data_IF_647011309136
#
_entry.id   IF_647011309136
#
_cell.length_a   1.000
_cell.length_b   1.000
_cell.length_c   1.000
_cell.angle_alpha   90.00
_cell.angle_beta   90.00
_cell.angle_gamma   90.00
#
_symmetry.space_group_name_H-M   'P 1'
#
loop_
_entity.id
_entity.type
_entity.pdbx_description
1 polymer ?
#
# COMPACT_ATOMS: atom_id res chain seq x y z
N UNK A 1 -30.74 7.58 -0.02
CA UNK A 1 -29.93 6.72 -0.15
C UNK A 1 -28.65 7.15 1.02
N UNK A 2 -28.93 6.79 2.27
CA UNK A 2 -28.18 7.54 3.19
C UNK A 2 -27.06 6.67 3.35
N UNK A 3 -26.48 4.88 3.21
CA UNK A 3 -25.45 4.59 3.19
C UNK A 3 -25.36 3.73 2.03
N UNK A 4 -23.81 4.32 1.89
CA UNK A 4 -23.60 3.41 0.13
C UNK A 4 -22.03 2.84 0.84
N UNK A 5 -21.56 2.01 -0.11
CA UNK A 5 -20.14 1.13 0.13
C UNK A 5 -19.44 2.35 -0.47
N UNK A 6 -18.13 2.62 -0.03
CA UNK A 6 -17.06 2.85 -0.90
C UNK A 6 -15.81 2.70 -0.53
N UNK A 7 -14.81 2.59 -1.05
CA UNK A 7 -13.24 2.40 -0.68
C UNK A 7 -12.48 3.20 -1.94
N UNK A 8 -11.48 3.42 -1.13
CA UNK A 8 -9.72 3.80 -1.83
C UNK A 8 -8.89 2.90 -2.00
N UNK A 9 -8.58 3.68 -3.25
CA UNK A 9 -7.07 2.85 -3.63
C UNK A 9 -6.08 3.95 -4.15
N UNK A 10 -5.00 3.54 -3.01
CA UNK A 10 -3.81 4.61 -2.93
C UNK A 10 -2.66 4.14 -3.60
N UNK A 11 -2.19 4.48 -4.49
CA UNK A 11 -0.81 4.39 -5.03
C UNK A 11 0.32 5.55 -4.14
N UNK A 12 1.45 4.72 -4.21
CA UNK A 12 2.43 5.51 -3.55
C UNK A 12 3.81 5.91 -4.42
N UNK A 13 3.90 6.76 -4.24
CA UNK A 13 5.16 7.26 -5.23
C UNK A 13 6.49 6.85 -3.94
N UNK A 14 7.58 5.91 -4.65
CA UNK A 14 8.30 5.34 -3.91
C UNK A 14 10.36 5.62 -4.62
N UNK A 15 10.88 6.56 -3.58
CA UNK A 15 12.57 6.74 -4.15
C UNK A 15 12.92 6.71 -3.07
N UNK A 16 14.11 6.25 -3.68
CA UNK A 16 15.63 5.84 -2.44
C UNK A 16 16.75 6.96 -2.74
N UNK A 17 16.85 8.02 -2.05
CA UNK A 17 17.45 9.41 -2.27
C UNK A 17 19.21 8.74 -1.55
N UNK A 18 19.74 8.54 -2.31
CA UNK A 18 21.71 8.39 -1.77
C UNK A 18 22.35 9.50 -1.91
N UNK A 19 23.39 9.52 -0.76
CA UNK A 19 24.06 11.26 -0.87
C UNK A 19 25.50 11.10 -1.67
N UNK A 20 25.76 9.30 -2.49
CA UNK A 20 26.73 8.99 -2.91
C UNK A 20 26.93 8.58 -4.24
N UNK A 21 25.96 9.07 -4.96
CA UNK A 21 25.76 8.25 -6.35
C UNK A 21 24.21 7.97 -6.62
N UNK A 22 23.93 7.25 -8.07
CA UNK A 22 22.89 7.02 -8.55
C UNK A 22 22.27 5.90 -7.45
N UNK A 23 20.92 6.54 -6.74
CA UNK A 23 20.15 5.78 -5.89
C UNK A 23 18.87 4.23 -6.52
N UNK A 24 18.65 3.60 -5.96
CA UNK A 24 17.72 2.68 -6.37
C UNK A 24 16.54 3.24 -7.17
N UNK A 25 16.47 1.84 -8.33
CA UNK A 25 15.36 2.63 -9.49
C UNK A 25 14.12 2.21 -8.65
N UNK A 26 13.35 2.74 -8.80
CA UNK A 26 11.48 2.69 -8.00
C UNK A 26 10.93 0.96 -8.25
N UNK A 27 11.43 0.01 -9.26
CA UNK A 27 11.44 -1.30 -9.08
C UNK A 27 12.20 -2.32 -8.04
N UNK A 28 13.24 -1.56 -7.56
CA UNK A 28 14.60 -2.27 -6.94
C UNK A 28 13.70 -1.56 -5.48
N UNK A 29 13.40 -0.32 -5.35
CA UNK A 29 13.06 -0.03 -3.82
C UNK A 29 11.68 -0.69 -3.66
N UNK A 30 10.67 -1.13 -4.54
CA UNK A 30 9.81 -1.60 -4.28
C UNK A 30 9.55 -3.22 -3.99
N UNK A 31 10.89 -4.09 -4.38
CA UNK A 31 10.94 -4.93 -4.51
C UNK A 31 11.74 -5.68 -3.24
N UNK A 32 12.28 -4.25 -2.88
CA UNK A 32 13.10 -4.02 -1.36
C UNK A 32 12.35 -4.20 -0.14
N UNK A 33 10.93 -3.31 -0.32
CA UNK A 33 10.00 -2.82 0.81
C UNK A 33 8.95 -4.33 0.81
N UNK A 34 8.56 -5.04 -0.68
CA UNK A 34 7.71 -6.06 -0.42
C UNK A 34 8.32 -7.32 -0.11
N UNK A 35 9.94 -7.61 0.12
CA UNK A 35 10.31 -9.12 0.08
C UNK A 35 9.53 -9.21 1.65
N UNK A 36 9.28 -8.61 2.60
CA UNK A 36 8.48 -9.22 3.78
C UNK A 36 7.07 -9.37 3.69
N UNK A 37 6.37 -8.75 2.97
CA UNK A 37 5.18 -8.68 2.26
C UNK A 37 5.19 -10.07 1.33
N UNK A 38 6.43 -10.97 0.40
CA UNK A 38 5.91 -11.66 -0.31
C UNK A 38 6.77 -13.11 0.55
N UNK A 39 7.30 -13.00 1.13
CA UNK A 39 7.83 -13.60 2.32
C UNK A 39 6.90 -14.55 3.03
N UNK A 40 5.97 -13.77 3.40
CA UNK A 40 4.61 -13.64 4.27
C UNK A 40 3.74 -14.52 3.43
N UNK A 41 2.97 -13.71 2.58
CA UNK A 41 1.75 -14.18 1.94
C UNK A 41 2.30 -14.43 0.43
N UNK A 42 3.64 -15.38 -0.23
CA UNK A 42 3.87 -15.45 -1.24
C UNK A 42 3.36 -15.16 -2.23
N UNK A 43 3.07 -14.10 -2.45
CA UNK A 43 2.33 -13.01 -2.87
C UNK A 43 2.83 -11.59 -2.99
N UNK A 44 3.41 -10.63 -3.86
CA UNK A 44 3.03 -9.27 -3.97
C UNK A 44 1.67 -9.06 -3.84
N UNK A 45 0.73 -9.50 -3.73
CA UNK A 45 -0.73 -9.25 -3.45
C UNK A 45 -1.20 -9.76 -2.89
N UNK A 46 -1.55 -9.57 -1.41
CA UNK A 46 -1.88 -10.08 -0.17
C UNK A 46 -3.43 -9.18 0.75
N UNK A 47 -4.34 -9.70 1.15
CA UNK A 47 -4.83 -9.13 2.12
C UNK A 47 -4.66 -9.29 3.38
N UNK A 48 -4.51 -7.74 4.18
CA UNK A 48 -4.75 -7.97 5.56
C UNK A 48 -5.18 -7.53 6.38
N UNK A 49 -4.85 -8.34 7.60
CA UNK A 49 -6.27 -8.43 9.25
C UNK A 49 -7.07 -8.06 9.17
N UNK A 50 -7.11 -6.39 8.37
CA UNK A 50 -7.77 -5.27 8.49
C UNK A 50 -8.93 -5.04 7.72
N UNK A 51 -8.87 -6.15 6.49
CA UNK A 51 -9.32 -6.36 5.69
C UNK A 51 -9.44 -5.30 4.25
N UNK A 52 -8.32 -4.86 4.29
CA UNK A 52 -7.54 -3.86 3.48
C UNK A 52 -6.63 -4.87 2.43
N UNK A 53 -6.13 -4.24 1.30
CA UNK A 53 -5.65 -5.08 0.13
C UNK A 53 -4.46 -4.34 -0.01
N UNK A 54 -3.02 -4.93 0.47
CA UNK A 54 -2.13 -4.59 0.08
C UNK A 54 -1.06 -4.57 -1.34
N UNK A 55 -0.72 -4.71 -2.53
CA UNK A 55 0.09 -5.01 -3.44
C UNK A 55 0.65 -4.11 -3.84
N UNK A 56 2.11 -4.80 -4.79
CA UNK A 56 2.72 -3.70 -5.96
C UNK A 56 2.30 -4.32 -7.33
N UNK A 57 2.00 -2.60 -7.46
CA UNK A 57 1.32 -2.46 -9.35
C UNK A 57 2.21 -2.84 -10.37
N UNK A 58 1.53 -2.67 -11.22
CA UNK A 58 2.32 -3.01 -12.84
C UNK A 58 3.50 -1.54 -12.91
N UNK A 59 3.19 -0.63 -12.31
CA UNK A 59 4.05 0.46 -12.40
C UNK A 59 5.12 0.24 -11.45
N UNK A 60 5.36 -0.88 -10.14
CA UNK A 60 5.91 -0.41 -9.11
C UNK A 60 6.07 0.21 -8.10
N UNK A 61 4.96 0.66 -7.89
CA UNK A 61 4.32 1.50 -6.80
C UNK A 61 3.57 0.49 -5.55
N UNK A 62 3.61 0.87 -4.70
CA UNK A 62 3.42 0.08 -3.44
C UNK A 62 1.95 0.62 -3.76
N UNK A 63 0.60 0.04 -3.54
CA UNK A 63 -0.35 0.34 -3.64
C UNK A 63 -1.55 -0.12 -2.22
N UNK A 64 -2.04 0.51 -1.29
CA UNK A 64 -3.10 0.39 -0.59
C UNK A 64 -4.36 0.54 -0.81
N UNK A 65 -5.27 -0.51 -1.13
CA UNK A 65 -6.76 -0.51 -1.29
C UNK A 65 -7.57 -0.74 0.11
N UNK A 66 -8.44 0.22 0.63
CA UNK A 66 -8.98 0.30 2.12
C UNK A 66 -9.91 -0.95 2.11
N UNK A 67 -10.65 -1.34 3.03
CA UNK A 67 -11.10 -2.11 3.37
C UNK A 67 -12.69 -1.24 3.01
N UNK A 68 -13.94 -2.24 2.23
CA UNK A 68 -14.87 -1.69 2.04
C UNK A 68 -15.85 -0.76 3.45
N UNK A 69 -15.41 0.46 3.16
CA UNK A 69 -16.56 1.38 4.50
C UNK A 69 -17.79 1.88 3.91
N UNK A 70 -18.52 2.02 4.82
CA UNK A 70 -20.11 2.82 4.36
C UNK A 70 -20.06 4.34 5.48
N UNK A 71 -19.45 4.54 6.48
CA UNK A 71 -19.08 5.53 6.45
C UNK A 71 -17.75 6.93 6.02
N UNK A 72 -17.93 7.78 6.13
CA UNK A 72 -16.50 8.19 5.70
C UNK A 72 -15.33 8.58 6.56
N UNK A 73 -16.04 8.91 7.75
CA UNK A 73 -14.65 8.87 8.61
C UNK A 73 -14.35 7.31 8.84
N UNK A 74 -14.95 6.16 8.74
CA UNK A 74 -13.92 5.00 8.73
C UNK A 74 -13.06 4.88 7.45
N UNK A 75 -13.71 5.60 6.34
CA UNK A 75 -12.55 5.14 5.39
C UNK A 75 -11.50 6.21 5.74
N UNK A 76 -12.11 7.15 6.01
CA UNK A 76 -10.63 8.00 6.16
C UNK A 76 -9.29 7.32 7.22
N UNK A 77 -9.80 6.20 8.16
CA UNK A 77 -9.56 6.23 9.28
C UNK A 77 -8.56 4.83 8.40
N UNK A 78 -9.41 4.32 7.68
CA UNK A 78 -8.69 3.16 6.95
C UNK A 78 -7.86 3.40 6.24
N UNK A 79 -7.66 4.66 5.25
CA UNK A 79 -6.57 5.20 4.47
C UNK A 79 -5.27 5.64 5.22
N UNK A 80 -5.75 6.24 6.62
CA UNK A 80 -4.39 6.73 6.93
C UNK A 80 -3.71 5.49 7.86
N UNK A 81 -4.47 4.04 8.01
CA UNK A 81 -3.74 3.15 8.37
C UNK A 81 -3.01 2.41 7.55
N UNK A 82 -3.75 2.97 5.78
CA UNK A 82 -2.49 2.36 4.86
C UNK A 82 -1.17 3.17 5.24
N UNK A 83 -1.44 4.26 5.30
CA UNK A 83 0.21 5.02 5.32
C UNK A 83 0.62 4.70 6.64
N UNK A 84 0.58 4.21 7.40
CA UNK A 84 1.17 3.97 8.64
C UNK A 84 2.07 2.48 8.50
N UNK A 85 0.89 1.15 7.50
CA UNK A 85 1.34 0.28 7.66
C UNK A 85 2.24 0.22 6.72
N UNK A 86 2.89 0.96 5.86
CA UNK A 86 3.52 1.51 4.50
C UNK A 86 5.22 2.19 5.04
N UNK A 87 4.67 2.74 6.05
CA UNK A 87 6.00 3.51 6.90
C UNK A 87 6.73 3.05 7.40
N UNK A 88 6.36 2.00 8.32
CA UNK A 88 7.22 0.77 8.81
C UNK A 88 7.27 1.08 10.44
#
# INVERSE_FOLDING_TARGET
MDRRIFGLETEYGVTCASSDGRGLSADEVARYLFRKVVAWGRSSNVFLRNGSRLYLDVGSHPEYATAECDDWRQLVAHDRAGERILEG
#
